data_IF_026555750585
#
_entry.id   IF_026555750585
#
_cell.length_a   1.000
_cell.length_b   1.000
_cell.length_c   1.000
_cell.angle_alpha   90.00
_cell.angle_beta   90.00
_cell.angle_gamma   90.00
#
_symmetry.space_group_name_H-M   'P 1'
#
loop_
_entity.id
_entity.type
_entity.pdbx_description
1 polymer ?
#
# COMPACT_ATOMS: atom_id res chain seq x y z
N UNK A 1 -33.62 -2.65 15.16
CA UNK A 1 -32.63 -2.37 16.08
C UNK A 1 -32.29 -1.03 16.94
N UNK A 2 -32.68 0.08 15.70
CA UNK A 2 -32.32 1.81 17.01
C UNK A 2 -33.36 1.32 18.06
N UNK A 3 -34.76 0.53 18.19
CA UNK A 3 -35.26 1.03 19.73
C UNK A 3 -34.29 0.40 20.56
N UNK A 4 -33.75 -1.02 20.54
CA UNK A 4 -33.37 -1.85 21.16
C UNK A 4 -32.06 -1.27 21.49
N UNK A 5 -30.96 -0.43 20.70
CA UNK A 5 -29.88 -0.03 20.89
C UNK A 5 -30.19 1.55 21.75
N UNK A 6 -31.58 2.58 21.45
CA UNK A 6 -31.88 3.32 22.05
C UNK A 6 -32.46 3.19 24.01
N UNK A 7 -32.71 2.30 23.92
CA UNK A 7 -32.68 0.98 25.09
C UNK A 7 -31.56 1.03 25.79
N UNK A 8 -30.52 0.48 25.44
CA UNK A 8 -29.52 0.15 26.06
C UNK A 8 -28.59 1.50 26.38
N UNK A 9 -28.46 2.24 25.62
CA UNK A 9 -27.96 3.22 25.34
C UNK A 9 -28.31 4.25 27.15
N UNK A 10 -30.20 4.59 27.17
CA UNK A 10 -30.77 4.96 28.38
C UNK A 10 -30.43 4.37 29.30
N UNK A 11 -30.10 2.44 29.68
CA UNK A 11 -29.71 1.75 30.38
C UNK A 11 -27.72 2.35 31.30
N UNK A 12 -27.48 2.34 30.24
CA UNK A 12 -26.12 2.65 30.44
C UNK A 12 -25.50 4.48 31.36
N UNK A 13 -26.85 5.26 30.67
CA UNK A 13 -26.57 6.53 30.62
C UNK A 13 -27.37 7.03 31.74
N UNK A 14 -26.56 8.07 32.51
CA UNK A 14 -27.65 8.70 34.02
C UNK A 14 -28.67 9.79 33.21
N UNK A 15 -29.38 9.60 32.42
CA UNK A 15 -30.80 9.85 31.16
C UNK A 15 -32.27 10.13 31.99
N UNK A 16 -32.50 10.94 31.11
CA UNK A 16 -34.27 10.90 31.54
C UNK A 16 -34.69 9.73 30.15
N UNK A 17 -35.76 9.33 30.26
CA UNK A 17 -36.97 8.54 29.41
C UNK A 17 -36.71 9.51 28.17
N UNK A 18 -37.30 10.84 28.28
CA UNK A 18 -37.61 12.20 27.38
C UNK A 18 -36.41 12.19 26.58
N UNK A 19 -35.01 11.64 27.04
CA UNK A 19 -33.80 12.23 26.39
C UNK A 19 -34.10 12.05 24.79
N UNK A 20 -34.17 13.09 23.77
CA UNK A 20 -33.72 12.97 22.59
C UNK A 20 -32.87 11.72 22.06
N UNK A 21 -32.73 10.97 20.75
CA UNK A 21 -32.18 10.52 20.59
C UNK A 21 -30.88 10.39 20.55
N UNK A 22 -30.95 11.79 19.93
CA UNK A 22 -29.50 12.40 19.11
C UNK A 22 -28.47 12.47 20.41
N UNK A 23 -28.86 13.25 21.71
CA UNK A 23 -28.20 13.43 23.03
C UNK A 23 -27.28 11.88 23.52
N UNK A 24 -28.85 10.75 22.99
CA UNK A 24 -27.95 9.72 23.70
C UNK A 24 -26.83 9.07 22.69
N UNK A 25 -26.90 9.30 21.07
CA UNK A 25 -25.44 9.05 20.67
C UNK A 25 -24.50 9.73 20.91
N UNK A 26 -25.02 10.90 21.27
CA UNK A 26 -23.64 12.00 21.54
C UNK A 26 -22.81 11.69 22.87
N UNK A 27 -23.81 11.35 24.05
CA UNK A 27 -23.61 11.19 25.49
C UNK A 27 -22.87 9.50 25.66
N UNK A 28 -23.52 8.88 24.85
CA UNK A 28 -22.73 7.30 24.97
C UNK A 28 -21.81 7.11 23.95
N UNK A 29 -20.68 7.89 23.04
CA UNK A 29 -20.44 7.65 22.49
C UNK A 29 -21.01 6.43 20.55
N UNK A 30 -21.95 6.07 21.15
CA UNK A 30 -22.58 5.08 20.22
C UNK A 30 -22.97 6.09 18.85
N UNK A 31 -22.46 5.60 17.53
CA UNK A 31 -23.37 5.95 16.67
C UNK A 31 -24.49 5.08 16.52
N UNK A 32 -25.16 6.59 15.26
CA UNK A 32 -27.00 5.64 14.87
C UNK A 32 -25.78 4.16 13.83
N UNK A 33 -27.60 3.28 13.99
CA UNK A 33 -27.44 2.15 13.58
C UNK A 33 -26.95 2.07 12.26
N UNK A 34 -27.83 3.00 11.71
CA UNK A 34 -27.16 2.94 9.98
C UNK A 34 -26.00 3.32 9.86
N UNK A 35 -24.95 3.98 10.75
CA UNK A 35 -24.31 4.30 10.45
C UNK A 35 -22.76 3.03 10.20
N UNK A 36 -23.48 2.74 11.72
CA UNK A 36 -22.31 1.41 11.91
C UNK A 36 -22.54 -0.01 11.32
N UNK A 37 -23.83 -0.11 10.55
CA UNK A 37 -24.04 -1.02 9.15
C UNK A 37 -23.49 -0.37 8.30
N UNK A 38 -23.41 1.25 7.73
CA UNK A 38 -22.73 1.20 6.95
C UNK A 38 -21.13 1.59 6.59
N UNK A 39 -20.72 1.19 7.91
CA UNK A 39 -19.09 1.02 7.98
C UNK A 39 -18.67 -0.37 8.44
N UNK A 40 -19.87 -1.51 8.43
CA UNK A 40 -19.64 -3.11 8.45
C UNK A 40 -19.35 -3.11 7.00
N UNK A 41 -20.30 -2.65 6.07
CA UNK A 41 -20.43 -2.64 4.60
C UNK A 41 -19.60 -2.40 3.83
N UNK A 42 -18.72 -1.44 4.03
CA UNK A 42 -17.74 -0.89 4.03
C UNK A 42 -16.44 -1.40 4.15
N UNK A 43 -16.08 -2.04 5.80
CA UNK A 43 -14.94 -3.11 6.31
C UNK A 43 -15.64 -4.33 5.16
N UNK A 44 -16.69 -4.66 4.84
CA UNK A 44 -17.06 -6.26 4.23
C UNK A 44 -16.49 -6.29 2.44
N UNK A 45 -16.75 -4.79 2.10
CA UNK A 45 -16.06 -4.26 0.86
C UNK A 45 -14.91 -4.33 1.00
N UNK A 46 -13.83 -4.09 1.68
CA UNK A 46 -12.03 -3.82 1.58
C UNK A 46 -11.75 -5.18 1.93
N UNK A 47 -12.76 -5.98 2.62
CA UNK A 47 -12.44 -7.94 2.65
C UNK A 47 -12.61 -8.44 1.48
N UNK A 48 -13.72 -7.99 0.61
CA UNK A 48 -13.46 -8.90 -0.55
C UNK A 48 -12.58 -8.42 -1.50
N UNK A 49 -12.19 -6.78 -1.39
CA UNK A 49 -10.94 -6.80 -1.98
C UNK A 49 -9.78 -7.05 -1.93
N UNK A 50 -9.52 -7.78 -0.22
CA UNK A 50 -8.43 -8.40 -0.65
C UNK A 50 -8.31 -9.99 -0.42
N UNK A 51 -9.18 -10.44 -0.95
CA UNK A 51 -9.10 -11.88 -1.12
C UNK A 51 -8.43 -12.37 -2.66
N UNK A 52 -7.43 -13.19 -2.59
CA UNK A 52 -7.09 -13.70 -3.91
C UNK A 52 -8.23 -13.49 -4.88
N UNK A 53 -7.45 -13.48 -6.76
CA UNK A 53 -8.38 -13.64 -7.53
C UNK A 53 -9.21 -15.03 -7.25
N UNK A 54 -8.46 -16.28 -7.23
CA UNK A 54 -9.04 -17.48 -7.12
C UNK A 54 -9.89 -18.08 -6.02
N UNK A 55 -10.18 -17.01 -5.45
CA UNK A 55 -10.87 -17.15 -3.57
C UNK A 55 -12.43 -17.32 -4.40
N UNK A 56 -13.20 -18.10 -3.79
CA UNK A 56 -14.94 -18.73 -4.16
C UNK A 56 -15.83 -17.21 -4.52
N UNK A 57 -15.65 -16.01 -3.57
CA UNK A 57 -16.02 -15.00 -3.40
C UNK A 57 -15.53 -13.86 -4.05
N UNK A 58 -14.22 -13.89 -4.61
CA UNK A 58 -13.87 -13.07 -5.34
C UNK A 58 -14.32 -13.53 -7.02
N UNK A 59 -14.62 -14.83 -7.37
CA UNK A 59 -15.51 -15.07 -8.46
C UNK A 59 -16.66 -14.49 -8.63
N UNK A 60 -17.21 -14.42 -7.53
CA UNK A 60 -18.66 -14.02 -7.61
C UNK A 60 -18.95 -12.46 -7.26
N UNK A 61 -18.41 -11.77 -7.60
CA UNK A 61 -17.97 -10.28 -7.18
C UNK A 61 -17.87 -9.98 -8.90
N UNK A 62 -17.37 -10.82 -9.76
CA UNK A 62 -17.25 -10.47 -10.75
C UNK A 62 -18.22 -9.72 -11.69
N UNK A 63 -18.32 -8.61 -12.68
CA UNK A 63 -19.23 -8.50 -13.49
C UNK A 63 -19.90 -9.91 -14.41
N UNK A 64 -20.57 -9.80 -14.70
CA UNK A 64 -21.25 -10.46 -15.91
C UNK A 64 -20.40 -10.71 -17.67
N UNK A 65 -20.23 -11.38 -17.96
CA UNK A 65 -19.52 -11.06 -18.87
C UNK A 65 -20.69 -10.57 -19.80
N UNK A 66 -20.17 -9.46 -20.65
CA UNK A 66 -20.37 -8.87 -21.44
C UNK A 66 -20.66 -10.15 -22.62
N UNK A 67 -22.36 -10.40 -23.77
CA UNK A 67 -21.98 -11.81 -24.22
C UNK A 67 -21.41 -11.07 -25.16
N UNK A 68 -20.36 -11.82 -25.95
CA UNK A 68 -19.89 -11.25 -27.54
C UNK A 68 -21.08 -11.73 -28.27
N UNK A 69 -21.93 -10.37 -29.16
CA UNK A 69 -22.68 -11.09 -29.94
C UNK A 69 -22.33 -11.17 -31.44
N UNK A 70 -22.52 -12.25 -32.17
CA UNK A 70 -22.12 -12.77 -33.20
C UNK A 70 -23.28 -12.69 -34.27
N UNK A 71 -23.26 -11.74 -35.23
CA UNK A 71 -24.57 -11.19 -36.21
C UNK A 71 -25.41 -12.58 -36.82
N UNK A 72 -24.08 -13.79 -36.91
CA UNK A 72 -25.11 -14.95 -37.88
C UNK A 72 -25.56 -15.79 -36.60
N UNK A 73 -25.73 -15.86 -35.54
CA UNK A 73 -26.10 -16.76 -34.26
C UNK A 73 -27.77 -16.16 -34.46
N UNK A 74 -28.52 -16.82 -34.69
CA UNK A 74 -30.03 -16.17 -33.48
C UNK A 74 -29.56 -15.74 -32.54
N UNK A 75 -30.12 -14.88 -31.88
CA UNK A 75 -30.04 -14.65 -30.26
C UNK A 75 -30.38 -15.59 -29.64
N UNK A 76 -31.29 -16.07 -29.27
CA UNK A 76 -31.81 -17.51 -28.62
C UNK A 76 -30.60 -18.41 -28.53
N UNK A 77 -30.00 -18.26 -29.31
CA UNK A 77 -28.30 -19.39 -29.26
C UNK A 77 -27.15 -18.74 -28.13
N UNK A 78 -27.59 -17.71 -28.36
CA UNK A 78 -26.28 -16.36 -27.69
C UNK A 78 -26.40 -15.79 -26.40
N UNK A 79 -28.03 -15.89 -26.18
CA UNK A 79 -28.36 -15.43 -24.57
C UNK A 79 -27.80 -16.63 -23.74
N UNK A 80 -26.24 -16.08 -22.91
CA UNK A 80 -25.63 -16.74 -21.96
C UNK A 80 -27.05 -16.42 -20.67
N UNK A 81 -26.75 -17.57 -20.22
CA UNK A 81 -28.02 -17.75 -18.95
C UNK A 81 -27.15 -16.99 -17.57
N UNK A 82 -26.10 -16.02 -17.56
CA UNK A 82 -25.68 -15.22 -16.75
C UNK A 82 -26.93 -14.33 -16.76
N UNK A 83 -26.82 -15.00 -14.85
CA UNK A 83 -27.89 -13.93 -14.30
C UNK A 83 -27.39 -12.77 -14.10
N UNK A 84 -28.33 -11.30 -14.65
CA UNK A 84 -27.81 -10.31 -14.31
C UNK A 84 -28.30 -9.28 -13.00
N UNK A 85 -28.75 -10.46 -12.59
CA UNK A 85 -29.03 -9.93 -10.97
C UNK A 85 -27.57 -10.01 -10.05
N UNK A 86 -27.86 -8.38 -9.38
CA UNK A 86 -26.78 -8.06 -8.67
C UNK A 86 -26.75 -8.61 -7.56
N UNK A 87 -26.03 -9.43 -7.58
CA UNK A 87 -26.56 -10.02 -5.84
C UNK A 87 -25.99 -8.97 -4.66
N UNK A 88 -25.96 -9.54 -3.25
CA UNK A 88 -25.76 -8.50 -2.24
C UNK A 88 -24.44 -8.31 -2.46
N UNK A 89 -23.35 -10.02 -2.72
CA UNK A 89 -22.19 -9.70 -2.51
C UNK A 89 -21.43 -8.90 -3.32
N UNK A 90 -21.84 -8.32 -4.44
CA UNK A 90 -21.93 -7.83 -5.31
C UNK A 90 -21.91 -5.91 -5.18
N UNK A 91 -23.25 -6.07 -4.85
CA UNK A 91 -23.59 -4.81 -4.71
C UNK A 91 -22.78 -3.94 -3.50
N UNK A 92 -22.13 -5.16 -1.99
CA UNK A 92 -21.00 -4.72 -1.48
C UNK A 92 -19.54 -4.80 -2.30
N UNK A 93 -19.01 -5.31 -2.82
CA UNK A 93 -17.76 -5.34 -3.37
C UNK A 93 -17.95 -3.98 -4.73
N UNK A 94 -18.66 -3.37 -4.89
CA UNK A 94 -19.02 -2.64 -5.99
C UNK A 94 -18.84 -1.32 -4.89
N UNK A 95 -19.02 -0.77 -3.55
CA UNK A 95 -18.80 0.04 -2.37
C UNK A 95 -17.79 0.76 -2.66
N UNK A 96 -16.82 0.09 -2.89
CA UNK A 96 -15.40 0.79 -2.88
C UNK A 96 -14.62 0.50 -4.17
N UNK A 97 -13.99 1.30 -4.88
CA UNK A 97 -13.12 1.36 -6.02
C UNK A 97 -12.40 0.19 -6.54
N UNK A 98 -12.53 -0.45 -7.59
CA UNK A 98 -11.32 -1.34 -7.77
C UNK A 98 -10.00 -1.31 -7.07
N UNK A 99 -9.62 -1.82 -6.70
CA UNK A 99 -7.61 -2.03 -7.01
C UNK A 99 -7.50 -3.79 -7.30
N UNK A 100 -5.70 -3.56 -7.63
CA UNK A 100 -5.72 -4.52 -7.39
C UNK A 100 -5.32 -5.69 -6.40
N UNK A 101 -5.95 -7.12 -6.39
CA UNK A 101 -6.07 -8.00 -5.51
C UNK A 101 -4.66 -8.93 -5.54
N UNK A 102 -4.47 -9.31 -3.73
CA UNK A 102 -3.53 -9.40 -3.56
C UNK A 102 -3.38 -11.23 -3.80
N UNK A 103 -2.35 -11.85 -4.60
CA UNK A 103 -2.12 -12.99 -4.55
C UNK A 103 -2.25 -13.92 -3.26
N UNK A 104 -2.53 -15.02 -3.16
CA UNK A 104 -2.21 -15.86 -1.81
C UNK A 104 -0.58 -16.32 -2.10
N UNK A 105 -0.02 -16.28 -1.24
CA UNK A 105 1.22 -16.58 -0.88
C UNK A 105 1.24 -17.14 0.26
N UNK A 106 2.38 -18.38 0.19
CA UNK A 106 3.00 -18.93 1.21
C UNK A 106 3.93 -17.90 2.54
N UNK A 107 3.36 -17.76 3.60
CA UNK A 107 4.48 -16.93 4.58
C UNK A 107 5.35 -17.34 4.65
N UNK A 108 6.43 -16.95 4.45
CA UNK A 108 7.97 -17.13 4.89
C UNK A 108 8.03 -16.73 6.11
N UNK A 109 8.65 -18.20 6.46
CA UNK A 109 8.46 -17.94 8.38
C UNK A 109 10.14 -17.54 8.35
N UNK A 110 11.05 -17.88 7.60
CA UNK A 110 12.44 -17.74 7.65
C UNK A 110 12.75 -16.09 8.40
N UNK A 111 11.77 -15.01 8.46
CA UNK A 111 11.97 -13.66 8.93
C UNK A 111 13.12 -14.18 9.70
N UNK A 112 12.61 -14.86 10.84
CA UNK A 112 13.65 -14.81 12.01
C UNK A 112 15.35 -15.21 11.78
N UNK A 113 15.90 -15.43 10.59
CA UNK A 113 17.25 -15.45 10.38
C UNK A 113 17.93 -14.25 9.87
N UNK A 114 17.08 -13.24 9.59
CA UNK A 114 17.39 -12.05 9.12
C UNK A 114 17.84 -11.26 10.31
N UNK A 115 18.61 -10.45 10.21
CA UNK A 115 19.58 -9.11 10.98
C UNK A 115 18.55 -8.26 11.24
N UNK A 116 18.03 -7.66 12.35
CA UNK A 116 17.19 -7.11 12.43
C UNK A 116 17.56 -5.66 11.89
N UNK A 117 16.44 -4.76 11.06
CA UNK A 117 17.05 -3.86 10.33
C UNK A 117 17.17 -2.55 11.39
N UNK A 118 16.42 -2.18 12.38
CA UNK A 118 17.08 -1.35 13.53
C UNK A 118 17.85 -1.90 14.84
N UNK A 119 18.54 -1.67 14.98
CA UNK A 119 19.29 -2.00 16.36
C UNK A 119 19.75 -1.03 17.08
N UNK A 120 19.31 -0.12 17.21
CA UNK A 120 20.23 1.27 18.20
C UNK A 120 18.76 2.48 17.78
N UNK A 121 18.90 3.47 18.38
CA UNK A 121 18.22 4.79 18.93
C UNK A 121 18.66 5.36 17.67
N UNK A 122 17.81 6.52 16.69
CA UNK A 122 17.94 7.18 15.63
C UNK A 122 19.09 7.25 15.26
N UNK A 123 19.56 8.54 16.49
CA UNK A 123 20.72 9.38 16.17
C UNK A 123 21.94 8.63 16.50
N UNK A 124 21.87 7.47 17.04
CA UNK A 124 23.15 6.44 17.13
C UNK A 124 23.38 5.52 15.31
N UNK A 125 22.13 5.11 15.16
CA UNK A 125 21.74 4.87 13.80
C UNK A 125 22.35 5.41 12.98
N UNK A 126 22.35 7.05 12.84
CA UNK A 126 22.42 7.82 11.70
C UNK A 126 23.82 8.09 11.56
N UNK A 127 24.60 8.03 12.63
CA UNK A 127 26.49 8.35 12.78
C UNK A 127 27.09 7.07 11.86
N UNK A 128 25.86 5.68 12.32
CA UNK A 128 26.51 4.59 11.85
C UNK A 128 26.68 4.36 10.74
N UNK A 129 25.02 4.75 10.34
CA UNK A 129 25.00 4.51 9.31
C UNK A 129 25.76 5.70 7.91
N UNK A 130 25.97 7.03 8.49
CA UNK A 130 27.04 7.46 7.73
C UNK A 130 28.74 7.01 7.63
N UNK A 131 29.15 6.28 8.68
CA UNK A 131 30.38 5.41 8.86
C UNK A 131 30.10 4.45 7.51
N UNK A 132 29.29 3.68 7.77
CA UNK A 132 28.72 2.41 6.75
C UNK A 132 28.94 3.56 5.56
N UNK A 133 28.41 4.38 5.10
CA UNK A 133 28.25 5.13 3.91
C UNK A 133 29.84 5.55 3.18
N UNK A 134 30.15 5.53 4.45
CA UNK A 134 31.67 5.86 4.32
C UNK A 134 33.11 4.87 3.75
N UNK A 135 32.50 3.71 4.58
CA UNK A 135 33.15 1.89 3.95
C UNK A 135 33.12 1.45 2.76
N UNK A 136 32.28 2.41 2.18
CA UNK A 136 31.49 1.50 0.79
C UNK A 136 32.47 1.79 -0.08
N UNK A 137 32.67 0.70 -0.89
CA UNK A 137 33.47 0.79 -2.58
C UNK A 137 32.50 1.95 -2.87
N UNK A 138 33.84 2.63 -3.89
CA UNK A 138 33.47 3.81 -5.14
C UNK A 138 32.44 3.28 -6.10
N UNK A 139 32.11 1.82 -6.48
CA UNK A 139 31.46 1.59 -7.52
C UNK A 139 30.41 0.70 -6.83
N UNK A 140 30.05 1.22 -5.21
CA UNK A 140 28.51 1.09 -4.92
C UNK A 140 27.28 1.86 -5.17
N UNK A 141 26.40 1.05 -5.68
CA UNK A 141 25.56 2.31 -6.03
C UNK A 141 24.41 2.13 -4.49
N UNK A 142 24.04 3.13 -4.17
CA UNK A 142 23.13 3.55 -2.74
C UNK A 142 21.92 4.01 -3.33
N UNK A 143 20.80 3.55 -3.61
CA UNK A 143 19.46 4.56 -3.85
C UNK A 143 18.99 4.68 -2.40
N UNK A 144 18.43 6.12 -2.11
CA UNK A 144 17.69 6.37 -1.14
C UNK A 144 16.29 6.27 -1.59
N UNK A 145 15.34 5.89 -1.27
CA UNK A 145 14.06 5.99 -1.57
C UNK A 145 12.63 6.53 -0.18
N UNK A 146 11.64 7.54 -0.79
CA UNK A 146 11.02 8.02 0.14
C UNK A 146 9.78 8.20 -0.23
N UNK A 147 8.54 8.32 0.53
CA UNK A 147 7.15 8.34 0.20
C UNK A 147 6.52 9.02 1.40
N UNK A 148 6.09 10.41 0.57
CA UNK A 148 5.45 11.12 1.19
C UNK A 148 3.61 11.19 0.41
N UNK A 149 3.01 12.24 1.82
CA UNK A 149 1.14 11.97 1.83
C UNK A 149 0.79 13.48 1.54
N UNK A 150 0.65 14.14 0.97
CA UNK A 150 0.02 15.60 1.18
C UNK A 150 -0.82 15.68 2.15
N UNK A 151 -0.92 16.94 2.79
CA UNK A 151 -2.21 17.20 3.23
C UNK A 151 -3.91 16.95 2.76
N UNK A 152 -3.70 17.08 1.13
CA UNK A 152 -4.70 16.73 0.22
C UNK A 152 -4.72 15.40 0.29
N UNK A 153 -3.95 14.40 0.52
CA UNK A 153 -4.47 12.91 0.91
C UNK A 153 -3.35 12.60 -0.94
N UNK A 154 -2.47 12.99 -1.35
CA UNK A 154 -1.93 12.70 -2.58
C UNK A 154 -0.83 12.30 -1.90
N UNK A 155 -0.52 10.97 -2.47
CA UNK A 155 0.66 9.80 -2.06
C UNK A 155 1.45 9.75 -3.13
N UNK A 156 2.86 10.43 -2.92
CA UNK A 156 4.13 10.35 -4.20
C UNK A 156 5.22 9.39 -3.57
N UNK A 157 6.22 8.93 -4.56
CA UNK A 157 7.32 8.15 -4.18
C UNK A 157 8.08 9.35 -4.94
N UNK A 158 9.45 8.65 -4.13
CA UNK A 158 10.81 9.09 -5.17
C UNK A 158 11.74 8.52 -4.87
N UNK A 159 12.96 8.39 -5.64
CA UNK A 159 13.67 8.02 -5.01
C UNK A 159 15.11 8.98 -5.47
N UNK A 160 16.40 9.05 -5.43
CA UNK A 160 18.18 9.11 -5.47
C UNK A 160 19.05 8.54 -5.63
N UNK A 161 19.78 8.07 -6.43
CA UNK A 161 20.91 7.37 -6.78
C UNK A 161 22.07 7.72 -6.22
N UNK A 162 22.94 7.36 -5.65
CA UNK A 162 24.54 8.01 -5.32
C UNK A 162 25.06 6.71 -5.51
N UNK A 163 26.27 7.25 -6.18
CA UNK A 163 27.58 7.03 -6.24
C UNK A 163 28.59 7.70 -5.53
N UNK A 164 29.12 6.83 -4.39
CA UNK A 164 30.73 7.49 -4.36
C UNK A 164 30.15 8.94 -3.22
N UNK A 165 28.98 9.02 -2.37
CA UNK A 165 28.51 9.83 -2.17
C UNK A 165 27.64 11.20 -2.82
N UNK A 166 28.02 11.08 -4.31
CA UNK A 166 27.39 11.98 -5.03
C UNK A 166 26.08 11.84 -5.91
N UNK A 167 25.61 12.39 -5.54
CA UNK A 167 23.66 12.13 -6.29
C UNK A 167 24.33 11.79 -7.94
N UNK A 168 23.72 10.77 -8.81
CA UNK A 168 24.33 10.98 -10.11
C UNK A 168 22.60 10.50 -10.91
N UNK A 169 21.48 10.20 -10.37
CA UNK A 169 19.97 10.16 -10.97
C UNK A 169 19.01 10.51 -9.22
N UNK A 170 18.28 10.64 -10.38
CA UNK A 170 16.59 10.90 -9.17
C UNK A 170 15.25 10.52 -10.17
N UNK A 171 14.57 9.85 -9.40
CA UNK A 171 13.80 10.36 -10.44
C UNK A 171 12.12 10.40 -8.99
N UNK A 172 10.99 10.33 -9.32
CA UNK A 172 9.71 10.94 -8.60
C UNK A 172 8.56 10.93 -9.41
N UNK A 173 7.55 10.21 -8.95
CA UNK A 173 6.32 10.34 -9.09
C UNK A 173 5.35 10.63 -8.42
N UNK A 174 3.67 10.54 -9.01
CA UNK A 174 2.71 10.63 -8.49
C UNK A 174 2.04 9.41 -7.81
N UNK A 175 1.67 8.70 -7.31
CA UNK A 175 0.60 7.37 -7.23
C UNK A 175 -0.79 7.99 -6.98
N UNK A 176 -2.26 6.87 -7.34
CA UNK A 176 -3.20 7.00 -7.68
C UNK A 176 -3.49 6.69 -5.99
N UNK A 177 -4.66 6.86 -5.41
CA UNK A 177 -4.83 7.04 -4.01
C UNK A 177 -4.48 6.03 -3.36
N UNK A 178 -3.91 6.54 -2.38
CA UNK A 178 -2.13 5.31 -2.26
C UNK A 178 -2.24 5.77 -0.64
N UNK A 179 -1.37 4.86 0.35
CA UNK A 179 -0.51 5.36 1.50
C UNK A 179 0.39 5.41 1.43
N UNK A 180 1.10 5.85 2.52
CA UNK A 180 2.81 6.48 2.15
C UNK A 180 3.54 5.23 2.57
N UNK A 181 3.19 3.83 2.95
CA UNK A 181 3.77 2.61 2.67
C UNK A 181 3.54 2.22 1.43
N UNK A 182 2.60 2.55 0.46
CA UNK A 182 2.69 1.85 -0.43
C UNK A 182 3.87 3.03 -1.33
N UNK A 183 3.33 4.37 -1.27
CA UNK A 183 4.47 5.06 -1.99
C UNK A 183 6.14 4.69 -1.66
N UNK A 184 6.60 4.40 -0.59
CA UNK A 184 8.03 3.91 -0.02
C UNK A 184 8.12 2.44 -0.81
N UNK A 185 6.88 1.65 -1.24
CA UNK A 185 7.17 0.12 -1.87
C UNK A 185 7.98 0.71 -3.45
N UNK A 186 6.58 1.64 -3.92
CA UNK A 186 7.52 2.14 -5.42
C UNK A 186 8.64 2.62 -5.40
N UNK A 187 8.69 3.93 -4.50
CA UNK A 187 10.24 4.33 -4.63
C UNK A 187 11.07 3.47 -4.61
N UNK A 188 10.95 2.27 -3.84
CA UNK A 188 12.41 1.71 -3.66
C UNK A 188 12.44 0.77 -5.11
N UNK A 189 11.48 0.33 -5.68
CA UNK A 189 11.19 -0.55 -6.78
C UNK A 189 11.87 -0.01 -8.07
N UNK A 190 11.19 1.39 -7.96
CA UNK A 190 11.32 2.57 -9.35
C UNK A 190 12.58 2.81 -9.18
N UNK A 191 13.33 2.99 -7.95
CA UNK A 191 15.11 2.57 -7.45
C UNK A 191 15.80 2.24 -8.34
N UNK A 192 15.05 0.83 -7.85
CA UNK A 192 15.94 -0.35 -8.13
C UNK A 192 16.26 -0.41 -9.66
N UNK A 193 15.37 -0.27 -10.05
CA UNK A 193 15.15 -0.16 -11.40
C UNK A 193 15.61 0.41 -12.37
N UNK A 194 15.99 1.88 -11.64
CA UNK A 194 16.43 2.84 -12.38
C UNK A 194 18.28 2.39 -12.15
N UNK A 195 18.61 1.86 -10.88
CA UNK A 195 20.30 1.42 -10.54
C UNK A 195 20.61 0.13 -11.43
N UNK A 196 19.59 -0.34 -11.38
CA UNK A 196 20.14 -1.74 -12.69
C UNK A 196 20.29 -1.27 -13.86
N UNK A 197 19.16 0.15 -14.43
CA UNK A 197 19.82 0.67 -15.73
C UNK A 197 20.97 1.15 -16.01
N UNK A 198 21.58 1.68 -14.29
CA UNK A 198 23.12 2.55 -14.73
C UNK A 198 24.21 1.52 -13.83
N UNK A 199 23.82 0.11 -13.58
CA UNK A 199 24.65 -1.11 -12.96
C UNK A 199 25.62 -0.78 -14.34
N UNK A 200 27.07 -0.89 -14.30
CA UNK A 200 28.09 -1.53 -15.21
C UNK A 200 28.69 -2.79 -15.28
N UNK A 201 28.16 -3.53 -14.23
CA UNK A 201 28.43 -5.22 -13.88
C UNK A 201 27.58 -5.72 -13.15
N UNK A 202 26.96 -7.14 -12.99
CA UNK A 202 26.50 -7.65 -12.58
C UNK A 202 26.99 -7.90 -11.04
N UNK A 203 28.32 -7.48 -10.66
CA UNK A 203 28.49 -8.10 -9.26
C UNK A 203 28.82 -6.90 -8.83
N UNK A 204 28.56 -5.40 -9.38
CA UNK A 204 28.53 -4.18 -8.59
C UNK A 204 27.49 -3.90 -7.08
N UNK A 205 27.34 -3.82 -6.02
CA UNK A 205 26.89 -3.65 -5.08
C UNK A 205 25.38 -2.56 -5.36
N UNK A 206 24.07 -2.99 -5.02
CA UNK A 206 23.08 -2.10 -4.52
C UNK A 206 22.27 -2.23 -3.20
N UNK A 207 22.42 -0.82 -3.16
CA UNK A 207 22.02 -0.65 -1.57
C UNK A 207 20.59 0.19 -1.47
N UNK A 208 19.70 -0.51 -1.09
CA UNK A 208 18.37 0.14 -1.21
C UNK A 208 17.86 0.31 0.45
N UNK A 209 18.06 1.99 0.77
CA UNK A 209 17.62 2.23 1.50
C UNK A 209 16.24 2.94 1.82
N UNK A 210 15.54 2.82 3.16
CA UNK A 210 14.03 3.15 3.25
C UNK A 210 14.16 3.75 4.71
N UNK A 211 13.24 4.32 5.04
CA UNK A 211 13.38 5.09 6.15
C UNK A 211 11.43 4.72 7.42
N UNK A 212 11.04 3.63 6.25
CA UNK A 212 10.05 2.67 7.19
C UNK A 212 10.09 1.49 6.87
N UNK A 213 10.30 0.84 8.36
CA UNK A 213 11.32 -0.29 8.87
C UNK A 213 9.42 -1.36 8.17
N UNK A 214 8.50 -1.15 7.80
CA UNK A 214 7.21 -1.97 7.68
C UNK A 214 7.22 -2.27 5.94
N UNK A 215 7.98 -1.09 5.52
CA UNK A 215 8.11 -1.51 4.19
C UNK A 215 9.49 -2.11 3.72
N UNK A 216 10.38 -1.67 4.24
CA UNK A 216 11.90 -2.38 4.25
C UNK A 216 11.46 -4.12 4.74
N UNK A 217 10.91 -4.27 5.88
CA UNK A 217 10.71 -5.52 6.33
C UNK A 217 9.92 -6.33 4.68
N UNK A 218 9.16 -5.61 4.52
CA UNK A 218 8.07 -6.52 3.29
C UNK A 218 9.18 -6.47 2.41
N UNK A 219 10.11 -5.75 2.16
CA UNK A 219 10.76 -5.98 0.93
C UNK A 219 11.94 -7.10 1.11
N UNK A 220 12.20 -7.39 2.25
CA UNK A 220 13.50 -8.68 2.66
C UNK A 220 12.32 -9.44 2.71
N UNK A 221 10.85 -10.06 2.87
CA UNK A 221 10.38 -10.92 3.79
C UNK A 221 9.14 -11.64 3.21
N UNK A 222 8.37 -11.40 3.90
CA UNK A 222 6.71 -11.51 3.07
C UNK A 222 6.49 -10.27 2.96
N UNK A 223 5.73 -10.24 1.52
CA UNK A 223 5.26 -8.99 0.98
C UNK A 223 3.97 -8.43 1.74
N UNK A 224 3.60 -7.43 1.36
CA UNK A 224 2.15 -6.96 2.16
C UNK A 224 0.85 -7.30 1.11
N UNK A 225 -0.10 -7.13 1.66
CA UNK A 225 -1.12 -7.47 0.36
C UNK A 225 -1.63 -5.80 -0.10
N UNK A 226 -0.89 -5.01 0.61
CA UNK A 226 -1.34 -4.06 -0.12
C UNK A 226 0.05 -3.82 -1.20
N UNK A 227 -0.16 -2.92 -2.47
CA UNK A 227 1.04 -3.14 -3.23
C UNK A 227 1.99 -4.27 -3.49
N UNK A 228 1.21 -5.65 -3.07
CA UNK A 228 1.95 -7.03 -3.24
C UNK A 228 2.69 -6.97 -4.36
N UNK A 229 2.38 -6.69 -5.86
CA UNK A 229 2.74 -6.99 -6.86
C UNK A 229 3.95 -5.69 -6.72
N UNK A 230 4.17 -4.80 -6.05
CA UNK A 230 5.61 -3.92 -6.00
C UNK A 230 6.70 -4.52 -5.10
N UNK A 231 6.14 -5.20 -4.43
CA UNK A 231 6.80 -6.27 -3.34
C UNK A 231 7.65 -7.27 -3.94
N UNK A 232 6.96 -8.07 -5.26
CA UNK A 232 7.11 -8.96 -5.56
C UNK A 232 8.06 -8.93 -6.39
N UNK A 233 7.69 -8.09 -7.68
CA UNK A 233 8.96 -7.28 -8.20
C UNK A 233 9.81 -6.96 -7.88
N UNK A 234 9.85 -6.09 -6.78
CA UNK A 234 11.10 -5.96 -5.95
C UNK A 234 12.16 -7.34 -5.71
N UNK A 235 11.40 -8.43 -5.22
CA UNK A 235 11.70 -9.26 -4.85
C UNK A 235 12.42 -10.34 -6.03
N UNK A 236 11.60 -10.53 -7.19
CA UNK A 236 11.81 -11.12 -8.03
C UNK A 236 13.45 -10.91 -8.65
N UNK A 237 13.67 -8.93 -9.18
CA UNK A 237 14.43 -8.48 -9.20
C UNK A 237 15.90 -8.42 -8.48
N UNK A 238 15.86 -8.68 -7.38
CA UNK A 238 16.70 -9.00 -6.17
C UNK A 238 17.20 -10.16 -6.13
N UNK A 239 16.31 -11.37 -6.72
CA UNK A 239 17.06 -12.76 -6.55
C UNK A 239 17.32 -12.49 -7.76
N UNK A 240 16.86 -12.11 -8.93
CA UNK A 240 17.46 -12.53 -10.25
C UNK A 240 18.39 -11.92 -10.86
N UNK A 241 18.72 -10.54 -10.04
CA UNK A 241 20.33 -9.71 -10.57
C UNK A 241 21.49 -9.96 -9.32
N UNK A 242 21.17 -10.36 -8.52
CA UNK A 242 22.32 -10.51 -7.61
C UNK A 242 22.80 -9.27 -6.82
N UNK A 243 23.41 -9.45 -5.69
CA UNK A 243 24.48 -8.24 -4.77
C UNK A 243 23.30 -6.66 -4.55
N UNK A 244 21.86 -7.05 -4.42
CA UNK A 244 20.86 -6.15 -4.11
C UNK A 244 20.60 -6.11 -2.29
N UNK A 245 20.87 -5.45 -1.64
CA UNK A 245 20.41 -5.47 -0.04
C UNK A 245 19.64 -4.28 0.57
N UNK A 246 18.97 -4.69 1.06
CA UNK A 246 17.73 -3.58 1.82
C UNK A 246 18.61 -3.40 3.11
N UNK A 247 18.51 -1.39 3.43
CA UNK A 247 18.96 -1.64 4.62
C UNK A 247 17.75 0.03 4.98
N UNK A 248 17.75 -0.26 5.89
CA UNK A 248 16.85 0.45 6.85
C UNK A 248 17.78 1.95 7.27
N UNK A 249 17.24 3.39 6.95
CA UNK A 249 18.61 4.29 7.48
C UNK A 249 16.97 5.24 7.96
N UNK A 250 17.61 5.84 9.10
CA UNK A 250 16.57 6.52 9.86
C UNK A 250 16.13 8.04 9.38
N UNK A 251 14.72 8.21 9.53
CA UNK A 251 14.23 9.60 8.88
C UNK A 251 14.33 10.63 9.85
N UNK A 252 14.62 11.64 8.83
CA UNK A 252 14.33 12.97 9.79
C UNK A 252 15.78 12.91 10.51
N UNK A 253 16.77 12.50 10.20
CA UNK A 253 18.51 12.53 10.70
C UNK A 253 20.20 13.10 9.77
N UNK A 254 19.44 14.20 9.50
CA UNK A 254 20.64 14.64 8.42
C UNK A 254 21.29 13.84 7.70
N UNK A 255 20.44 12.02 6.93
CA UNK A 255 21.27 11.80 5.63
C UNK A 255 20.81 12.19 4.65
N UNK A 256 21.68 12.98 4.18
CA UNK A 256 21.88 14.12 2.73
C UNK A 256 21.14 13.23 1.66
N UNK A 257 21.28 11.71 1.33
CA UNK A 257 21.25 10.99 0.63
C UNK A 257 18.97 10.91 0.91
N UNK A 258 18.63 10.63 2.00
CA UNK A 258 17.36 10.68 2.40
C UNK A 258 16.39 11.83 2.76
N UNK A 259 17.23 12.49 2.88
CA UNK A 259 16.92 14.43 3.01
C UNK A 259 16.51 14.89 1.27
N UNK A 260 16.82 14.28 0.73
CA UNK A 260 17.20 14.91 -1.21
C UNK A 260 15.72 13.86 -1.54
N UNK A 261 15.38 12.71 -0.58
CA UNK A 261 14.61 11.57 -1.18
C UNK A 261 13.15 12.84 -0.78
N UNK A 262 13.06 12.91 0.44
CA UNK A 262 11.95 13.10 0.94
C UNK A 262 11.73 14.67 0.28
N UNK A 263 12.51 15.34 0.17
CA UNK A 263 12.52 16.89 -0.75
C UNK A 263 11.78 16.18 -1.78
N UNK A 264 12.64 15.31 -2.75
CA UNK A 264 11.77 14.92 -4.04
C UNK A 264 10.19 14.15 -3.70
N UNK A 265 10.17 13.50 -2.58
CA UNK A 265 8.29 12.96 -2.43
C UNK A 265 7.50 14.08 -2.32
N UNK A 266 8.12 15.21 -1.33
CA UNK A 266 7.03 16.25 -0.87
C UNK A 266 6.98 16.59 -2.31
N UNK A 267 7.71 17.43 -3.13
CA UNK A 267 7.73 18.09 -4.54
C UNK A 267 6.75 16.97 -5.29
N UNK A 268 6.70 15.92 -5.51
CA UNK A 268 5.89 15.27 -6.51
C UNK A 268 4.66 14.88 -5.75
N UNK A 269 4.51 15.02 -4.91
CA UNK A 269 2.72 14.96 -4.51
C UNK A 269 1.91 16.17 -5.52
N UNK A 270 2.22 17.20 -5.97
CA UNK A 270 2.11 18.35 -6.82
C UNK A 270 1.93 18.11 -8.50
N UNK A 271 2.58 17.07 -8.76
CA UNK A 271 2.34 16.22 -10.16
C UNK A 271 1.04 15.83 -10.34
N UNK A 272 0.84 15.77 -11.71
CA UNK A 272 -0.33 15.04 -12.05
C UNK A 272 -0.34 13.58 -11.70
N UNK A 273 -2.29 13.27 -11.28
CA UNK A 273 -2.31 11.61 -11.04
C UNK A 273 -2.44 10.90 -12.50
N UNK A 274 -1.94 9.71 -12.13
CA UNK A 274 -1.27 8.88 -13.59
C UNK A 274 -2.50 8.35 -13.79
N UNK A 275 -3.29 8.47 -15.13
CA UNK A 275 -3.90 7.79 -15.89
C UNK A 275 -4.82 6.48 -15.87
N UNK A 276 -5.87 6.77 -15.14
CA UNK A 276 -6.79 5.25 -14.68
C UNK A 276 -6.32 4.68 -13.04
N UNK A 277 -5.43 5.18 -12.71
CA UNK A 277 -4.62 4.62 -11.26
C UNK A 277 -6.10 4.12 -10.35
N UNK A 278 -5.92 3.25 -9.99
CA UNK A 278 -6.19 2.76 -9.22
C UNK A 278 -6.19 2.21 -7.37
N UNK A 279 -6.97 2.43 -6.41
CA UNK A 279 -6.40 2.90 -5.24
C UNK A 279 -5.89 1.70 -4.73
N UNK A 280 -5.15 1.60 -3.97
CA UNK A 280 -4.20 0.73 -3.20
C UNK A 280 -5.16 -0.25 -1.60
N UNK A 281 -4.59 -0.97 -1.68
CA UNK A 281 -5.53 -1.68 -0.58
C UNK A 281 -5.75 -1.03 0.59
N UNK A 282 -4.42 -0.55 0.87
CA UNK A 282 -4.65 -0.02 2.55
C UNK A 282 -5.09 0.88 2.29
N UNK A 283 -5.51 2.14 1.04
CA UNK A 283 -5.97 3.08 1.03
C UNK A 283 -7.60 2.92 1.07
N UNK A 284 -7.99 2.14 0.74
CA UNK A 284 -9.50 1.33 0.75
C UNK A 284 -9.71 0.98 2.07
N UNK A 285 -8.49 0.17 2.84
CA UNK A 285 -8.71 -0.15 4.60
C UNK A 285 -9.02 1.56 5.55
N UNK A 286 -7.96 2.41 4.95
CA UNK A 286 -8.03 3.14 5.43
C UNK A 286 -9.68 4.63 5.53
N UNK A 287 -10.22 4.01 4.51
CA UNK A 287 -11.89 4.66 4.11
C UNK A 287 -12.73 3.97 4.68
N UNK A 288 -12.29 2.90 4.83
CA UNK A 288 -13.50 1.61 5.42
C UNK A 288 -13.43 1.58 6.93
N UNK A 289 -12.64 2.62 7.97
CA UNK A 289 -12.09 2.40 9.04
C UNK A 289 -13.28 3.18 9.44
#
# INVERSE_FOLDING_TARGET
>A
MSKAMNQAMRAVLPVWKTTPATILHRESGIPPIDQLLDARRLRFSTRLKSLDEAHPLASRTRPPCQPAYHDLIKRRYQAQTESSFRTRLRRTDELLAPCARPKLIQQCFNQEQMPPLQTASKEKSADAFLRWVQSLDPLTLVVYSDGSLSSEGAASYSFTIHQDKVPIFDGSGRLGPAEVFDAEATGALEGLKAALNLRESVSQNIFICLDNLAAATCLRGTPSDSSQGVFLEFQALAASRGAIHVRWVPGHSDVPGNEQADKLAKAASSLPEPEGARPTLAYLRKIAR
#
